data_IF_023221181459
#
_entry.id   IF_023221181459
#
_cell.length_a   1.000
_cell.length_b   1.000
_cell.length_c   1.000
_cell.angle_alpha   90.00
_cell.angle_beta   90.00
_cell.angle_gamma   90.00
#
_symmetry.space_group_name_H-M   'P 1'
#
loop_
_entity.id
_entity.type
_entity.pdbx_description
1 polymer ?
#
# COMPACT_ATOMS: atom_id res chain seq x y z
N UNK A 1 41.63 -46.21 57.89
CA UNK A 1 41.80 -45.95 56.14
C UNK A 1 41.96 -44.37 56.27
N UNK A 2 43.20 -43.91 56.15
CA UNK A 2 43.20 -42.51 55.89
C UNK A 2 42.88 -42.14 55.27
N UNK A 3 42.20 -41.06 54.54
CA UNK A 3 41.79 -40.03 53.62
C UNK A 3 42.96 -39.32 53.01
N UNK A 4 43.44 -39.29 52.36
CA UNK A 4 44.75 -38.68 51.45
C UNK A 4 43.87 -37.35 51.01
N UNK A 5 44.49 -35.92 51.81
CA UNK A 5 43.52 -34.64 51.44
C UNK A 5 44.54 -34.11 50.64
N UNK A 6 44.09 -34.29 49.30
CA UNK A 6 45.08 -33.66 48.55
C UNK A 6 45.31 -31.57 49.09
N UNK A 7 46.25 -31.34 48.45
CA UNK A 7 46.53 -30.45 49.32
C UNK A 7 46.08 -29.07 48.30
N UNK A 8 45.14 -28.12 48.64
CA UNK A 8 44.54 -26.77 47.94
C UNK A 8 45.48 -26.71 46.99
N UNK A 9 45.05 -25.84 45.84
CA UNK A 9 45.97 -25.24 44.59
C UNK A 9 46.47 -24.26 45.59
N UNK A 10 47.24 -23.84 44.71
CA UNK A 10 48.14 -22.60 45.19
C UNK A 10 46.83 -21.30 44.54
N UNK A 11 47.30 -20.14 44.80
CA UNK A 11 46.19 -18.72 44.65
C UNK A 11 47.22 -18.37 43.24
N UNK A 12 47.95 -18.67 42.77
CA UNK A 12 48.57 -18.50 41.20
C UNK A 12 47.80 -19.37 40.60
N UNK A 13 47.72 -20.67 40.57
CA UNK A 13 46.84 -21.81 40.03
C UNK A 13 45.23 -21.35 40.25
N UNK A 14 44.60 -20.65 41.02
CA UNK A 14 43.61 -20.38 41.19
C UNK A 14 43.08 -18.74 40.58
N UNK A 15 43.90 -18.06 40.39
CA UNK A 15 43.81 -16.77 39.32
C UNK A 15 43.94 -16.90 37.95
N UNK A 16 44.94 -18.19 37.72
CA UNK A 16 44.73 -18.92 36.18
C UNK A 16 43.64 -19.20 35.69
N UNK A 17 43.36 -20.47 36.53
CA UNK A 17 42.00 -21.10 36.22
C UNK A 17 40.74 -19.57 35.95
N UNK A 18 40.19 -18.63 36.82
CA UNK A 18 39.48 -17.45 36.69
C UNK A 18 39.82 -16.86 35.87
N UNK A 19 41.30 -16.43 35.11
CA UNK A 19 41.39 -15.74 34.18
C UNK A 19 41.18 -16.81 32.38
N UNK A 20 41.13 -18.05 32.60
CA UNK A 20 40.48 -19.30 31.23
C UNK A 20 39.33 -18.86 31.28
N UNK A 21 38.44 -19.09 32.73
CA UNK A 21 37.06 -18.83 32.45
C UNK A 21 36.39 -17.95 31.87
N UNK A 22 37.37 -16.37 32.10
CA UNK A 22 36.68 -15.11 31.75
C UNK A 22 37.37 -15.05 30.07
N UNK A 23 38.01 -15.56 29.89
CA UNK A 23 38.61 -15.44 28.64
C UNK A 23 37.14 -16.42 27.72
N UNK A 24 37.25 -17.82 27.92
CA UNK A 24 35.98 -18.37 27.47
C UNK A 24 34.64 -17.88 27.47
N UNK A 25 34.51 -17.04 28.75
CA UNK A 25 33.25 -15.96 28.84
C UNK A 25 32.94 -15.14 27.85
N UNK A 26 33.93 -14.21 27.25
CA UNK A 26 34.09 -13.38 26.53
C UNK A 26 34.06 -13.97 25.26
N UNK A 27 34.40 -14.86 24.53
CA UNK A 27 34.45 -16.06 23.74
C UNK A 27 32.93 -16.20 23.49
N UNK A 28 32.29 -16.63 23.95
CA UNK A 28 31.03 -16.99 23.89
C UNK A 28 29.88 -15.82 23.88
N UNK A 29 30.20 -14.85 24.37
CA UNK A 29 29.82 -13.52 24.16
C UNK A 29 30.10 -12.80 23.06
N UNK A 30 30.78 -12.83 22.16
CA UNK A 30 31.28 -12.49 20.76
C UNK A 30 30.67 -13.63 20.07
N UNK A 31 30.54 -15.03 19.92
CA UNK A 31 30.12 -16.11 19.24
C UNK A 31 28.46 -15.40 19.11
N UNK A 32 28.16 -15.16 20.42
CA UNK A 32 26.11 -14.92 20.85
C UNK A 32 25.92 -13.58 19.89
N UNK A 33 26.88 -12.51 19.65
CA UNK A 33 26.52 -11.41 19.39
C UNK A 33 26.59 -11.37 17.55
N UNK A 34 27.66 -12.53 17.19
CA UNK A 34 27.54 -12.63 15.62
C UNK A 34 26.73 -13.03 15.33
N UNK A 35 26.21 -14.03 15.92
CA UNK A 35 24.72 -15.17 15.51
C UNK A 35 23.63 -14.48 15.80
N UNK A 36 23.58 -13.31 16.56
CA UNK A 36 22.50 -12.09 16.53
C UNK A 36 22.26 -11.13 15.17
N UNK A 37 23.56 -10.72 15.46
CA UNK A 37 23.78 -10.00 13.97
C UNK A 37 23.08 -10.41 12.36
N UNK A 38 23.85 -11.84 12.06
CA UNK A 38 23.27 -12.84 11.43
C UNK A 38 22.19 -13.03 11.00
N UNK A 39 20.89 -13.28 12.49
CA UNK A 39 19.39 -13.86 12.53
C UNK A 39 19.04 -12.08 12.07
N UNK A 40 19.50 -10.72 12.56
CA UNK A 40 18.59 -9.86 12.26
C UNK A 40 19.32 -9.28 10.93
N UNK A 41 20.31 -9.63 10.11
CA UNK A 41 20.43 -9.56 8.70
C UNK A 41 19.56 -10.50 7.80
N UNK A 42 19.15 -11.71 8.57
CA UNK A 42 18.43 -12.67 7.82
C UNK A 42 16.96 -12.27 7.48
N UNK A 43 16.72 -11.45 9.00
CA UNK A 43 15.03 -10.77 9.09
C UNK A 43 15.19 -9.60 7.75
N UNK A 44 15.93 -8.65 7.96
CA UNK A 44 15.85 -7.43 7.05
C UNK A 44 16.44 -7.93 5.68
N UNK A 45 16.43 -9.05 5.47
CA UNK A 45 16.63 -9.91 3.86
C UNK A 45 15.04 -10.04 3.47
N UNK A 46 14.36 -10.60 4.63
CA UNK A 46 13.01 -11.17 4.14
C UNK A 46 12.00 -10.03 3.97
N UNK A 47 12.72 -9.40 4.66
CA UNK A 47 11.10 -8.12 4.71
C UNK A 47 11.54 -7.33 3.25
N UNK A 48 12.73 -6.81 3.01
CA UNK A 48 13.20 -6.70 1.78
C UNK A 48 12.50 -6.81 0.69
N UNK A 49 12.71 -8.54 0.92
CA UNK A 49 11.82 -9.34 -0.60
C UNK A 49 10.82 -9.35 -0.56
N UNK A 50 9.78 -9.73 0.84
CA UNK A 50 8.58 -9.28 0.91
C UNK A 50 7.73 -7.75 0.52
N UNK A 51 8.43 -6.40 0.79
CA UNK A 51 8.13 -5.06 0.12
C UNK A 51 8.47 -5.10 -0.84
N UNK A 52 9.57 -5.75 -1.56
CA UNK A 52 9.98 -5.32 -3.48
C UNK A 52 8.69 -6.32 -3.86
N UNK A 53 8.11 -7.32 -3.50
CA UNK A 53 7.24 -8.43 -4.32
C UNK A 53 6.06 -7.38 -4.28
N UNK A 54 5.63 -6.44 -2.69
CA UNK A 54 4.53 -5.74 -2.80
C UNK A 54 4.76 -4.50 -3.62
N UNK A 55 5.50 -4.09 -4.08
CA UNK A 55 5.97 -3.01 -5.07
C UNK A 55 5.74 -3.38 -6.29
N UNK A 56 6.18 -4.79 -6.86
CA UNK A 56 5.75 -5.44 -8.13
C UNK A 56 4.72 -5.55 -8.54
N UNK A 57 3.71 -5.95 -7.58
CA UNK A 57 2.08 -6.19 -7.58
C UNK A 57 1.66 -4.99 -7.45
N UNK A 58 1.49 -4.12 -6.78
CA UNK A 58 0.94 -2.33 -6.75
C UNK A 58 1.19 -2.06 -8.38
N UNK A 59 2.41 -2.02 -8.69
CA UNK A 59 2.97 -1.84 -9.98
C UNK A 59 1.93 -2.11 -11.62
N UNK A 60 2.04 -3.79 -10.86
CA UNK A 60 1.39 -4.43 -12.35
C UNK A 60 0.03 -4.24 -12.20
N UNK A 61 -0.48 -3.92 -10.94
CA UNK A 61 -1.93 -3.75 -10.52
C UNK A 61 -2.19 -2.08 -11.08
N UNK A 62 -1.11 -1.20 -11.16
CA UNK A 62 -1.67 0.15 -11.69
C UNK A 62 -1.65 0.07 -13.09
N UNK A 63 -0.80 -0.97 -13.82
CA UNK A 63 -0.54 -0.98 -15.09
C UNK A 63 -2.13 -1.65 -15.89
N UNK A 64 -2.40 -1.93 -15.31
CA UNK A 64 -3.83 -3.42 -15.56
C UNK A 64 -4.44 -2.16 -15.33
N UNK A 65 -4.82 -1.56 -14.19
CA UNK A 65 -6.06 -0.19 -13.93
C UNK A 65 -6.37 0.75 -15.03
N UNK A 66 -4.70 1.29 -15.45
CA UNK A 66 -4.74 2.14 -16.48
C UNK A 66 -5.09 1.57 -17.85
N UNK A 67 -4.78 0.14 -18.50
CA UNK A 67 -5.12 -0.34 -19.59
C UNK A 67 -6.62 -0.64 -19.77
N UNK A 68 -7.28 -0.90 -18.54
CA UNK A 68 -9.24 -1.10 -18.40
C UNK A 68 -9.52 -0.24 -18.61
N UNK A 69 -9.02 1.18 -17.56
CA UNK A 69 -9.86 2.61 -18.25
C UNK A 69 -9.68 2.88 -19.38
N UNK A 70 -8.77 2.48 -20.20
CA UNK A 70 -8.12 3.13 -22.06
C UNK A 70 -9.42 1.93 -22.62
N UNK A 71 -9.75 0.65 -22.29
CA UNK A 71 -10.77 -0.17 -22.87
C UNK A 71 -11.86 0.29 -22.63
N UNK A 72 -12.42 0.37 -21.03
CA UNK A 72 -13.79 1.03 -21.00
C UNK A 72 -13.84 2.16 -21.83
N UNK A 73 -13.24 3.36 -22.18
CA UNK A 73 -13.25 4.59 -22.55
C UNK A 73 -13.84 4.51 -24.13
N UNK A 74 -13.00 3.25 -24.83
CA UNK A 74 -13.62 2.79 -26.16
C UNK A 74 -14.99 2.11 -26.17
N UNK A 75 -15.35 1.18 -25.11
CA UNK A 75 -16.52 0.63 -24.76
C UNK A 75 -17.70 1.65 -24.58
N UNK A 76 -17.60 2.98 -24.11
CA UNK A 76 -18.18 3.83 -23.66
C UNK A 76 -18.32 4.35 -24.81
N UNK A 77 -17.46 4.97 -25.97
CA UNK A 77 -17.44 5.53 -26.98
C UNK A 77 -18.37 4.99 -28.63
N UNK A 78 -18.11 3.31 -28.37
CA UNK A 78 -18.64 2.41 -29.09
C UNK A 78 -20.42 2.50 -29.04
N UNK A 79 -21.00 2.73 -27.60
CA UNK A 79 -21.72 2.89 -26.71
C UNK A 79 -22.82 4.06 -27.10
N UNK A 80 -22.04 4.83 -27.41
CA UNK A 80 -22.14 6.40 -28.05
C UNK A 80 -22.45 7.62 -26.99
N UNK A 81 -21.76 7.20 -25.95
CA UNK A 81 -21.64 7.80 -25.25
C UNK A 81 -20.62 9.17 -25.59
N UNK A 82 -21.11 10.09 -25.16
CA UNK A 82 -19.93 11.73 -25.17
C UNK A 82 -19.14 11.60 -23.76
N UNK A 83 -17.83 11.53 -24.32
CA UNK A 83 -16.44 11.45 -23.23
C UNK A 83 -16.41 13.23 -22.29
N UNK A 84 -16.77 13.95 -22.02
CA UNK A 84 -16.61 14.72 -21.19
C UNK A 84 -15.21 15.06 -20.66
N UNK A 85 -14.60 14.08 -20.23
CA UNK A 85 -13.40 14.31 -19.66
C UNK A 85 -12.70 13.01 -18.27
N UNK A 86 -11.59 12.74 -18.60
CA UNK A 86 -10.92 11.28 -17.76
C UNK A 86 -10.57 12.13 -16.51
N UNK A 87 -10.25 11.62 -15.24
CA UNK A 87 -9.61 11.59 -14.14
C UNK A 87 -9.99 12.85 -13.77
N UNK A 88 -11.61 13.45 -13.74
CA UNK A 88 -11.99 14.57 -13.45
C UNK A 88 -12.44 14.71 -11.96
N UNK A 89 -11.75 15.85 -11.04
CA UNK A 89 -12.03 15.80 -10.07
C UNK A 89 -13.32 16.92 -9.45
N UNK A 90 -13.87 16.47 -8.48
CA UNK A 90 -15.00 16.97 -7.86
C UNK A 90 -14.78 16.91 -6.41
N UNK A 91 -15.39 18.26 -5.62
CA UNK A 91 -15.47 18.39 -4.60
C UNK A 91 -17.10 17.84 -3.75
N UNK A 92 -16.79 16.60 -2.93
CA UNK A 92 -18.29 16.55 -2.54
C UNK A 92 -18.57 17.06 -0.93
N UNK A 93 -19.47 16.82 -0.07
CA UNK A 93 -19.32 17.10 1.03
C UNK A 93 -18.00 16.53 1.89
N UNK A 94 -17.38 15.52 1.63
CA UNK A 94 -16.42 14.95 2.47
C UNK A 94 -15.60 15.07 2.29
N UNK A 95 -15.10 15.23 0.84
CA UNK A 95 -13.94 15.57 0.68
C UNK A 95 -14.23 15.70 -1.15
N UNK A 96 -12.41 16.05 -1.96
CA UNK A 96 -12.26 15.53 -3.01
C UNK A 96 -12.70 14.12 -3.65
N UNK A 97 -13.44 13.95 -4.49
CA UNK A 97 -13.35 12.78 -5.42
C UNK A 97 -12.89 12.89 -7.06
N UNK A 98 -12.20 12.22 -7.40
CA UNK A 98 -11.61 12.21 -8.60
C UNK A 98 -12.57 10.57 -9.50
N UNK A 99 -13.35 11.23 -10.44
CA UNK A 99 -14.37 10.37 -11.71
C UNK A 99 -13.42 9.66 -12.62
N UNK A 100 -13.21 8.52 -12.86
CA UNK A 100 -12.46 8.01 -13.51
C UNK A 100 -12.66 8.40 -15.11
N UNK A 101 -14.06 8.86 -15.42
CA UNK A 101 -14.53 9.30 -16.78
C UNK A 101 -15.96 10.01 -16.64
N UNK A 102 -16.31 11.28 -16.45
CA UNK A 102 -17.40 11.64 -16.83
C UNK A 102 -17.82 12.11 -18.13
N UNK A 103 -19.02 11.78 -18.28
CA UNK A 103 -19.37 11.02 -19.59
C UNK A 103 -21.09 11.74 -19.90
N UNK A 104 -21.50 12.02 -21.19
CA UNK A 104 -23.01 12.55 -21.34
C UNK A 104 -23.76 11.82 -22.68
N UNK A 105 -25.09 11.08 -21.61
CA UNK A 105 -25.82 10.11 -22.98
C UNK A 105 -27.28 10.99 -22.45
N UNK A 106 -27.77 11.22 -24.06
CA UNK A 106 -29.41 11.54 -23.98
C UNK A 106 -29.66 12.99 -22.89
N UNK A 107 -29.08 13.46 -22.83
CA UNK A 107 -28.66 15.13 -22.14
C UNK A 107 -28.40 14.69 -20.35
N UNK A 108 -27.89 12.94 -19.83
CA UNK A 108 -27.64 12.82 -18.87
C UNK A 108 -26.11 13.03 -18.55
N UNK A 109 -25.56 13.32 -17.34
CA UNK A 109 -24.21 13.60 -16.96
C UNK A 109 -24.19 12.62 -15.86
N UNK A 110 -23.15 11.55 -16.07
CA UNK A 110 -22.97 10.56 -15.30
C UNK A 110 -21.11 9.74 -14.84
N UNK A 111 -21.17 9.70 -13.71
CA UNK A 111 -19.81 9.31 -13.60
C UNK A 111 -19.79 7.52 -13.54
N UNK A 112 -18.06 7.37 -14.56
CA UNK A 112 -18.00 5.83 -14.73
C UNK A 112 -17.01 5.81 -13.58
N UNK A 113 -16.66 4.84 -12.19
CA UNK A 113 -16.07 4.48 -12.00
C UNK A 113 -15.41 2.99 -12.88
N UNK A 114 -13.77 2.86 -12.80
CA UNK A 114 -13.56 1.71 -13.69
C UNK A 114 -12.95 0.68 -12.60
N UNK A 115 -13.11 -0.77 -12.65
CA UNK A 115 -11.98 -1.68 -11.87
C UNK A 115 -11.61 -2.67 -12.56
N UNK A 116 -10.84 -3.12 -11.72
CA UNK A 116 -10.41 -4.52 -13.12
C UNK A 116 -9.67 -5.83 -12.06
N UNK A 117 -10.17 -6.63 -12.54
CA UNK A 117 -9.85 -8.15 -11.74
C UNK A 117 -10.31 -8.39 -10.69
N UNK A 118 -10.10 -8.32 -9.08
CA UNK A 118 -11.16 -8.40 -7.92
C UNK A 118 -11.18 -7.11 -7.24
N UNK A 119 -10.89 -5.92 -7.71
CA UNK A 119 -11.01 -4.41 -7.40
C UNK A 119 -12.59 -4.33 -7.10
N UNK A 120 -12.49 -3.66 -5.52
CA UNK A 120 -13.90 -3.54 -5.35
C UNK A 120 -14.11 -2.01 -5.09
N UNK A 121 -14.72 -1.26 -5.06
CA UNK A 121 -15.19 -0.06 -4.23
C UNK A 121 -14.59 0.08 -2.90
N UNK A 122 -14.26 0.90 -2.25
CA UNK A 122 -14.44 1.31 -0.87
C UNK A 122 -15.52 1.63 -0.25
N UNK A 123 -15.33 1.97 0.91
CA UNK A 123 -16.82 2.57 2.09
C UNK A 123 -16.64 3.83 1.27
N UNK A 124 -15.44 4.67 1.56
CA UNK A 124 -15.70 6.25 1.43
C UNK A 124 -15.59 6.48 -0.17
N UNK A 125 -15.62 5.50 -1.10
CA UNK A 125 -15.72 6.04 -2.73
C UNK A 125 -17.13 5.87 -2.59
N UNK A 126 -18.20 4.83 -2.20
CA UNK A 126 -19.37 4.57 -1.81
C UNK A 126 -19.94 5.44 -1.46
N UNK A 127 -19.75 6.25 -0.15
CA UNK A 127 -20.44 7.12 0.54
C UNK A 127 -19.89 8.61 -0.48
N UNK A 128 -18.84 9.08 -0.81
CA UNK A 128 -18.32 10.22 -1.85
C UNK A 128 -19.45 9.50 -2.91
N UNK A 129 -19.56 8.75 -4.07
CA UNK A 129 -20.32 8.35 -4.24
C UNK A 129 -21.86 8.74 -4.47
N UNK A 130 -22.90 8.24 -3.22
CA UNK A 130 -23.85 8.90 -3.00
C UNK A 130 -24.09 10.23 -2.84
N UNK A 131 -22.91 10.85 -2.12
CA UNK A 131 -23.07 12.44 -1.97
C UNK A 131 -23.24 13.10 -3.48
N UNK A 132 -22.22 12.75 -4.47
CA UNK A 132 -22.67 13.31 -5.63
C UNK A 132 -23.86 12.96 -6.23
N UNK A 133 -24.17 11.79 -5.90
CA UNK A 133 -25.82 11.52 -6.63
C UNK A 133 -26.84 12.39 -5.88
N UNK A 134 -27.35 12.54 -4.45
CA UNK A 134 -28.14 12.89 -3.66
C UNK A 134 -27.47 14.62 -3.81
N UNK A 135 -26.58 14.82 -2.76
CA UNK A 135 -26.60 16.35 -2.78
C UNK A 135 -25.70 17.31 -3.92
N UNK A 136 -25.34 16.63 -4.73
CA UNK A 136 -24.40 17.06 -5.96
C UNK A 136 -22.76 17.16 -5.16
N UNK A 137 -21.91 17.26 -6.58
CA UNK A 137 -20.79 17.62 -6.19
C UNK A 137 -20.14 19.12 -7.16
N UNK A 138 -19.70 19.90 -6.72
CA UNK A 138 -18.89 20.85 -7.32
C UNK A 138 -17.85 20.24 -8.51
N UNK A 139 -17.85 20.41 -9.49
CA UNK A 139 -16.91 20.01 -10.92
C UNK A 139 -15.30 20.79 -10.16
N UNK A 140 -14.59 20.25 -10.22
CA UNK A 140 -13.31 21.28 -10.15
C UNK A 140 -12.16 20.64 -10.98
N UNK A 141 -10.96 21.14 -10.69
CA UNK A 141 -9.48 20.83 -11.80
C UNK A 141 -9.45 20.87 -12.68
N UNK A 142 -8.36 20.53 -13.70
CA UNK A 142 -7.61 21.18 -14.64
C UNK A 142 -8.56 19.80 -15.75
N UNK A 143 -9.20 18.47 -15.54
CA UNK A 143 -9.83 17.60 -16.40
C UNK A 143 -10.95 18.04 -16.28
N UNK A 144 -11.86 18.96 -15.52
CA UNK A 144 -13.15 18.62 -15.85
C UNK A 144 -13.38 19.69 -16.94
N UNK A 145 -14.00 19.44 -17.87
CA UNK A 145 -15.22 20.33 -18.73
C UNK A 145 -15.35 21.53 -18.62
N UNK A 146 -15.21 22.50 -19.24
CA UNK A 146 -14.91 24.01 -18.69
C UNK A 146 -16.63 24.64 -18.51
N UNK A 147 -17.24 24.34 -19.60
CA UNK A 147 -18.46 24.59 -19.44
C UNK A 147 -19.14 23.94 -17.85
N UNK A 148 -18.60 23.59 -17.36
CA UNK A 148 -19.51 22.73 -16.08
C UNK A 148 -18.33 23.06 -14.86
N UNK A 149 -17.50 23.42 -14.96
CA UNK A 149 -15.95 24.02 -14.24
C UNK A 149 -16.88 24.68 -13.23
N UNK A 150 -16.61 24.73 -11.83
CA UNK A 150 -17.09 25.48 -10.53
C UNK A 150 -18.75 25.43 -10.61
N UNK A 151 -19.17 24.54 -11.38
CA UNK A 151 -21.17 24.19 -11.23
C UNK A 151 -21.17 23.20 -10.19
N UNK A 152 -22.08 22.59 -9.36
CA UNK A 152 -22.68 21.85 -8.68
C UNK A 152 -23.57 21.10 -9.16
N UNK A 153 -23.25 19.77 -9.97
CA UNK A 153 -24.69 19.32 -10.23
C UNK A 153 -24.53 17.71 -9.36
N UNK A 154 -26.00 17.11 -9.44
CA UNK A 154 -25.90 15.90 -9.34
C UNK A 154 -25.28 14.97 -10.42
N UNK A 155 -24.77 14.03 -9.85
CA UNK A 155 -24.00 12.89 -10.72
C UNK A 155 -24.02 11.37 -10.50
N UNK A 156 -24.94 10.45 -11.10
CA UNK A 156 -25.07 8.66 -10.54
C UNK A 156 -23.67 8.47 -10.46
N UNK A 157 -22.93 7.26 -10.36
CA UNK A 157 -22.15 6.53 -10.39
C UNK A 157 -22.91 5.29 -10.82
N UNK A 158 -21.95 4.38 -12.12
CA UNK A 158 -22.07 3.23 -12.62
C UNK A 158 -20.55 2.51 -12.30
N UNK A 159 -20.52 1.72 -12.37
CA UNK A 159 -19.11 0.79 -11.60
C UNK A 159 -19.00 -0.25 -13.00
N UNK A 160 -17.65 0.13 -13.63
CA UNK A 160 -17.39 -0.86 -14.60
C UNK A 160 -16.44 -1.85 -14.41
N UNK A 161 -16.14 -3.24 -14.58
CA UNK A 161 -15.34 -3.91 -13.99
C UNK A 161 -14.77 -4.69 -15.61
#
# INVERSE_FOLDING_TARGET
MAIEMSSPPSISSMRKGLRKIQLGLNDIKAEAKNFIKSELSTEKLNLAKINNKKRMTLKNNSKRGKKREHEVKRELLKEGYNILGSQVSVKTEYSRRVIDHMVKKDDIISAIEVKSGNAKRSSLQILKDNSMANTGAKIIGKNAPENLKNKVITIETTVRD
#
